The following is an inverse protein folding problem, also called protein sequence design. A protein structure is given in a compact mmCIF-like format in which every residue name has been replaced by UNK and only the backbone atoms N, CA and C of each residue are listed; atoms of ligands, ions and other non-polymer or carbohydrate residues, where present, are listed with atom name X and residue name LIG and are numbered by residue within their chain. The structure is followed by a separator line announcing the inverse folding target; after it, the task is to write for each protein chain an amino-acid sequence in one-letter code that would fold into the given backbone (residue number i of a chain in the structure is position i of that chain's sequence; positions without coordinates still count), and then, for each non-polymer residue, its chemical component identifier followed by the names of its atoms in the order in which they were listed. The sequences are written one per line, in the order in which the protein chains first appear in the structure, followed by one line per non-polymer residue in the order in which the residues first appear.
data_IF_321704615949
#
_entry.id   IF_321704615949
#
_cell.length_a   1.000
_cell.length_b   1.000
_cell.length_c   1.000
_cell.angle_alpha   90.00
_cell.angle_beta   90.00
_cell.angle_gamma   90.00
#
_symmetry.space_group_name_H-M   'P 1'
#
loop_
_entity.id
_entity.type
_entity.pdbx_description
1 polymer ?
#
# COMPACT_ATOMS: atom_id res chain seq x y z
N UNK A 1 24.75 9.03 -5.96
CA UNK A 1 24.26 7.82 -5.23
C UNK A 1 23.04 8.21 -5.00
N UNK A 2 21.56 7.53 -4.87
CA UNK A 2 20.63 7.93 -4.38
C UNK A 2 20.91 8.85 -3.25
N UNK A 3 21.65 8.94 -2.28
CA UNK A 3 22.06 9.44 -1.11
C UNK A 3 22.76 10.54 -0.66
N UNK A 4 22.95 11.61 -1.79
CA UNK A 4 23.61 12.67 -1.74
C UNK A 4 22.40 13.69 -1.25
N UNK A 5 23.32 15.20 -0.51
CA UNK A 5 22.50 15.71 0.71
C UNK A 5 21.11 16.33 -0.40
N UNK A 6 21.65 16.70 -1.46
CA UNK A 6 20.34 17.22 -2.17
C UNK A 6 18.94 16.65 -2.40
N UNK A 7 19.25 15.05 -2.14
CA UNK A 7 18.33 14.17 -2.24
C UNK A 7 17.25 14.49 -1.02
N UNK A 8 18.14 13.81 0.23
CA UNK A 8 17.50 14.71 1.26
C UNK A 8 16.83 15.91 1.62
N UNK A 9 16.95 16.53 0.98
CA UNK A 9 16.59 17.94 1.33
C UNK A 9 14.76 18.16 0.98
N UNK A 10 14.65 17.64 0.25
CA UNK A 10 13.33 17.53 -0.94
C UNK A 10 12.59 15.89 -0.67
N UNK A 11 13.26 14.79 0.44
CA UNK A 11 12.72 13.72 0.76
C UNK A 11 11.52 13.98 2.17
N UNK A 12 10.45 14.02 1.19
CA UNK A 12 8.99 13.80 2.24
C UNK A 12 9.45 12.92 3.49
N UNK A 13 9.71 12.95 4.50
CA UNK A 13 9.17 12.07 5.53
C UNK A 13 7.71 11.37 5.86
N UNK A 14 7.66 10.29 5.17
CA UNK A 14 6.21 9.61 5.71
C UNK A 14 6.04 9.33 6.75
N UNK A 15 5.81 9.38 7.80
CA UNK A 15 5.17 8.90 8.85
C UNK A 15 4.33 7.23 8.64
N UNK A 16 5.08 6.09 8.97
CA UNK A 16 4.05 4.96 8.58
C UNK A 16 2.98 5.38 9.50
N UNK A 17 1.99 4.74 8.87
CA UNK A 17 0.38 4.85 9.92
C UNK A 17 0.87 3.42 10.49
N UNK A 18 0.57 2.73 11.63
CA UNK A 18 0.26 1.61 12.45
C UNK A 18 -0.43 1.01 11.31
N UNK A 19 0.22 -0.02 10.79
CA UNK A 19 -0.76 -1.05 9.93
C UNK A 19 -1.16 -1.87 10.78
N UNK A 20 -3.18 -1.72 10.89
CA UNK A 20 -3.19 -2.85 11.97
C UNK A 20 -3.77 -4.58 11.41
N UNK A 21 -2.97 -5.47 11.84
CA UNK A 21 -3.13 -6.81 11.35
C UNK A 21 -4.76 -7.27 11.42
N UNK A 22 -5.85 -7.31 10.40
CA UNK A 22 -7.06 -7.85 10.02
C UNK A 22 -7.28 -9.07 9.34
N UNK A 23 -8.20 -9.74 10.12
CA UNK A 23 -8.42 -11.40 9.48
C UNK A 23 -9.65 -10.74 8.48
N UNK A 24 -9.25 -10.58 7.26
CA UNK A 24 -10.73 -11.19 6.34
C UNK A 24 -10.36 -11.80 5.24
N UNK A 25 -12.33 -12.26 5.06
CA UNK A 25 -12.40 -12.97 3.59
C UNK A 25 -12.25 -12.64 2.66
N UNK A 26 -11.67 -12.85 1.66
CA UNK A 26 -11.45 -12.79 0.16
C UNK A 26 -11.60 -13.53 -0.65
N UNK A 27 -12.67 -13.13 -1.69
CA UNK A 27 -12.86 -14.22 -3.01
C UNK A 27 -11.41 -14.60 -3.44
N UNK A 28 -11.16 -16.19 -4.00
CA UNK A 28 -10.10 -16.56 -3.90
C UNK A 28 -9.89 -16.68 -5.31
N UNK A 29 -10.76 -16.07 -6.42
CA UNK A 29 -10.02 -15.79 -7.59
C UNK A 29 -9.52 -14.10 -7.53
N UNK A 30 -10.28 -13.08 -6.61
CA UNK A 30 -9.90 -11.99 -6.30
C UNK A 30 -8.23 -12.15 -5.43
N UNK A 31 -8.12 -13.24 -4.44
CA UNK A 31 -6.60 -13.00 -4.04
C UNK A 31 -5.62 -13.74 -5.06
N UNK A 32 -6.23 -14.69 -6.24
CA UNK A 32 -4.78 -15.45 -7.00
C UNK A 32 -4.75 -14.58 -7.63
N UNK A 33 -5.45 -13.65 -8.53
CA UNK A 33 -5.05 -12.44 -9.17
C UNK A 33 -4.19 -11.32 -8.69
N UNK A 34 -4.02 -11.23 -7.16
CA UNK A 34 -3.23 -10.15 -6.68
C UNK A 34 -2.00 -11.29 -6.33
N UNK A 35 -2.18 -12.36 -6.34
CA UNK A 35 -1.03 -13.46 -5.90
C UNK A 35 -0.06 -13.35 -7.30
N UNK A 36 -0.45 -13.37 -8.16
CA UNK A 36 0.42 -12.97 -9.55
C UNK A 36 1.12 -12.21 -9.56
N UNK A 37 1.28 -11.39 -8.72
CA UNK A 37 1.93 -9.70 -8.54
C UNK A 37 2.74 -9.79 -7.73
N UNK A 38 4.26 -9.30 -7.68
CA UNK A 38 5.01 -9.18 -6.27
C UNK A 38 4.36 -8.44 -5.19
N UNK A 39 4.39 -8.61 -3.87
CA UNK A 39 3.76 -7.52 -3.10
C UNK A 39 2.46 -7.45 -3.30
N UNK A 40 1.70 -8.54 -2.88
CA UNK A 40 0.00 -8.82 -3.38
C UNK A 40 -0.23 -7.86 -2.04
N UNK A 41 -0.06 -8.15 -1.22
CA UNK A 41 -0.58 -7.60 -0.02
C UNK A 41 -0.60 -6.07 0.24
N UNK A 42 0.84 -5.56 -0.37
CA UNK A 42 0.60 -4.11 -0.29
C UNK A 42 -0.14 -3.41 -1.70
N UNK A 43 -0.48 -4.35 -2.56
CA UNK A 43 -1.72 -4.01 -3.33
C UNK A 43 -2.75 -4.41 -2.73
N UNK A 44 -3.40 -5.08 -2.16
CA UNK A 44 -4.48 -4.91 -1.25
C UNK A 44 -4.98 -4.12 -0.92
N UNK A 45 -3.84 -3.44 0.33
CA UNK A 45 -3.53 -2.32 1.00
C UNK A 45 -4.33 -0.88 0.21
N UNK A 46 -3.46 -0.94 -0.92
CA UNK A 46 -3.51 0.44 -1.93
C UNK A 46 -4.83 0.23 -2.74
N UNK A 47 -5.07 -0.69 -2.87
CA UNK A 47 -6.18 -0.73 -3.48
C UNK A 47 -7.61 -0.45 -2.45
N UNK A 48 -7.63 -1.09 -1.29
CA UNK A 48 -8.92 -0.59 -0.02
C UNK A 48 -8.42 1.16 0.18
N UNK A 49 -7.10 1.62 0.44
CA UNK A 49 -7.10 2.72 0.31
C UNK A 49 -8.01 3.91 -0.71
N UNK A 50 -7.52 3.57 -2.04
CA UNK A 50 -8.39 4.25 -3.14
C UNK A 50 -9.54 4.05 -2.67
N UNK A 51 -10.32 2.73 -2.46
CA UNK A 51 -11.74 2.71 -2.53
C UNK A 51 -11.98 3.62 -1.38
N UNK A 52 -11.38 3.23 -0.61
CA UNK A 52 -11.40 4.30 0.65
C UNK A 52 -11.83 6.22 0.37
N UNK A 53 -10.65 6.78 -0.36
CA UNK A 53 -10.30 7.73 -0.99
C UNK A 53 -11.76 8.18 -1.80
N UNK A 54 -12.00 7.40 -2.95
CA UNK A 54 -12.89 7.75 -4.05
C UNK A 54 -14.91 7.51 -3.04
N UNK A 55 -14.61 6.84 -2.18
CA UNK A 55 -15.77 7.14 -1.25
C UNK A 55 -16.03 7.87 0.25
N UNK A 56 -15.03 7.76 0.63
CA UNK A 56 -14.84 8.55 1.89
C UNK A 56 -15.15 9.72 2.22
N UNK A 57 -15.86 10.27 1.10
CA UNK A 57 -16.35 12.03 1.21
C UNK A 57 -17.56 12.19 2.50
#
# INVERSE_FOLDING_TARGET
MPTDEAFWESAQVVLSRRKETVTMRIDADVLEWFRRQNDYQVRIDAALQSYMKAHGG
#
